data_IF_258019700840
#
_entry.id   IF_258019700840
#
_cell.length_a   1.000
_cell.length_b   1.000
_cell.length_c   1.000
_cell.angle_alpha   90.00
_cell.angle_beta   90.00
_cell.angle_gamma   90.00
#
_symmetry.space_group_name_H-M   'P 1'
#
loop_
_entity.id
_entity.type
_entity.pdbx_description
1 polymer ?
#
# COMPACT_ATOMS: atom_id res chain seq x y z
N UNK A 1 1.85 -8.02 20.36
CA UNK A 1 1.77 -6.94 19.89
C UNK A 1 3.26 -6.75 18.89
N UNK A 2 3.14 -6.46 17.74
CA UNK A 2 3.88 -6.51 16.69
C UNK A 2 4.32 -5.27 16.33
N UNK A 3 5.64 -4.67 17.13
CA UNK A 3 5.98 -3.29 17.04
C UNK A 3 6.18 -3.15 14.87
N UNK A 4 5.44 -2.89 14.14
CA UNK A 4 5.74 -2.13 12.78
C UNK A 4 6.71 -1.02 13.49
N UNK A 5 7.49 -0.69 12.63
CA UNK A 5 8.76 0.24 12.67
C UNK A 5 8.16 1.14 12.28
N UNK A 6 7.83 2.31 13.48
CA UNK A 6 7.93 3.58 12.92
C UNK A 6 8.54 4.55 12.04
N UNK A 7 9.63 3.89 11.28
CA UNK A 7 10.44 4.76 10.05
C UNK A 7 9.51 4.61 8.90
N UNK A 8 8.76 3.64 8.65
CA UNK A 8 8.36 2.99 6.97
C UNK A 8 7.69 4.53 7.16
N UNK A 9 7.71 5.63 5.78
CA UNK A 9 7.14 6.49 5.25
C UNK A 9 5.65 6.15 4.29
N UNK A 10 4.07 5.92 4.87
CA UNK A 10 3.44 5.92 4.45
C UNK A 10 3.35 4.85 3.08
N UNK A 11 3.96 4.02 3.20
CA UNK A 11 3.62 3.35 2.01
C UNK A 11 2.24 1.79 2.47
N UNK A 12 2.28 1.38 1.09
CA UNK A 12 1.82 -0.04 1.39
C UNK A 12 2.82 -1.25 0.77
N UNK A 13 2.96 -2.43 1.74
CA UNK A 13 4.44 -2.68 1.53
C UNK A 13 3.56 -4.43 1.55
N UNK A 14 4.06 -5.21 0.65
CA UNK A 14 4.13 -6.54 0.78
C UNK A 14 5.49 -6.99 1.36
N UNK A 15 4.87 -7.33 2.92
CA UNK A 15 5.81 -8.61 3.80
C UNK A 15 5.97 -9.73 3.91
N UNK A 16 7.63 -9.99 3.55
CA UNK A 16 7.84 -11.40 3.32
C UNK A 16 8.29 -12.33 4.80
N UNK A 17 7.14 -13.04 5.40
CA UNK A 17 7.25 -13.75 6.68
C UNK A 17 7.96 -15.02 6.22
N UNK A 18 8.56 -15.06 7.28
CA UNK A 18 9.99 -16.35 7.21
C UNK A 18 9.70 -17.38 8.13
N UNK A 19 9.32 -18.21 8.75
CA UNK A 19 9.32 -18.97 10.27
C UNK A 19 10.63 -19.59 10.60
N UNK A 20 11.07 -18.98 11.69
CA UNK A 20 12.27 -19.31 12.26
C UNK A 20 12.38 -20.35 13.50
N UNK A 21 12.81 -21.29 13.36
CA UNK A 21 13.02 -22.56 14.61
C UNK A 21 14.10 -21.63 15.87
N UNK A 22 13.86 -21.43 16.63
CA UNK A 22 14.37 -21.08 18.14
C UNK A 22 14.79 -22.24 18.36
N UNK A 23 16.37 -22.19 18.48
CA UNK A 23 16.84 -23.17 19.57
C UNK A 23 17.59 -22.47 21.12
N UNK A 24 16.99 -23.05 22.24
CA UNK A 24 17.61 -22.32 23.79
C UNK A 24 18.92 -22.37 23.17
N UNK A 25 19.71 -21.44 24.12
CA UNK A 25 20.78 -20.17 24.01
C UNK A 25 22.01 -21.47 24.00
N UNK A 26 22.99 -21.28 22.83
CA UNK A 26 23.87 -22.15 23.30
C UNK A 26 24.96 -21.39 23.83
N UNK A 27 25.48 -22.03 24.75
CA UNK A 27 26.87 -21.01 25.53
C UNK A 27 28.20 -21.80 24.54
N UNK A 28 29.13 -20.79 24.12
CA UNK A 28 30.59 -20.35 23.19
C UNK A 28 31.12 -21.63 24.02
N UNK A 29 31.31 -22.71 23.51
CA UNK A 29 32.05 -24.25 24.47
C UNK A 29 33.58 -23.97 24.45
N UNK A 30 34.07 -22.48 24.17
CA UNK A 30 35.25 -22.49 24.35
C UNK A 30 35.56 -21.32 25.52
N UNK A 31 35.10 -20.73 25.36
CA UNK A 31 34.66 -19.66 26.33
C UNK A 31 33.91 -19.27 27.84
N UNK A 32 32.43 -20.08 27.25
CA UNK A 32 31.53 -20.63 28.13
C UNK A 32 30.47 -19.42 28.46
N UNK A 33 31.12 -18.33 27.42
CA UNK A 33 29.84 -17.14 27.87
C UNK A 33 28.53 -17.47 26.98
N UNK A 34 27.91 -16.85 27.02
CA UNK A 34 26.05 -16.35 26.52
C UNK A 34 26.74 -15.71 25.68
N UNK A 35 26.50 -16.28 24.26
CA UNK A 35 26.63 -15.91 23.05
C UNK A 35 25.48 -15.18 22.81
N UNK A 36 25.33 -13.44 22.37
CA UNK A 36 24.33 -12.65 22.38
C UNK A 36 22.79 -13.32 21.70
N UNK A 37 22.13 -13.41 22.09
CA UNK A 37 20.71 -13.91 21.51
C UNK A 37 20.44 -13.95 20.01
N UNK A 38 21.03 -14.89 19.28
CA UNK A 38 20.62 -14.77 17.94
C UNK A 38 18.48 -14.32 17.78
N UNK A 39 18.76 -13.01 17.66
CA UNK A 39 17.29 -12.55 17.37
C UNK A 39 16.54 -13.42 16.50
N UNK A 40 16.35 -14.65 16.48
CA UNK A 40 15.44 -15.06 15.56
C UNK A 40 14.04 -15.06 15.86
N UNK A 41 13.25 -13.75 15.65
CA UNK A 41 11.87 -13.52 15.52
C UNK A 41 11.16 -13.43 14.06
N UNK A 42 10.08 -12.83 13.59
CA UNK A 42 9.54 -12.70 12.92
C UNK A 42 10.12 -11.09 12.46
N UNK A 43 11.27 -11.17 11.89
CA UNK A 43 11.46 -9.69 11.23
C UNK A 43 11.40 -10.63 9.58
N UNK A 44 11.08 -9.15 9.06
CA UNK A 44 11.04 -9.36 7.53
C UNK A 44 12.58 -9.11 7.22
N UNK A 45 13.16 -10.14 6.85
CA UNK A 45 14.52 -10.77 6.54
C UNK A 45 15.05 -9.50 5.96
N UNK A 46 13.90 -9.04 4.59
CA UNK A 46 14.26 -8.03 3.70
C UNK A 46 13.51 -6.64 3.78
N UNK A 47 13.92 -5.69 3.19
CA UNK A 47 13.13 -4.49 3.25
C UNK A 47 11.68 -4.98 2.75
N UNK A 48 10.63 -4.52 3.27
CA UNK A 48 9.14 -5.04 2.89
C UNK A 48 9.08 -4.78 0.85
N UNK A 49 8.41 -5.49 0.02
CA UNK A 49 8.38 -5.12 -1.65
C UNK A 49 7.49 -3.91 -1.51
N UNK A 50 7.88 -2.66 -1.77
CA UNK A 50 7.45 -1.53 -2.14
C UNK A 50 6.82 -1.87 -3.83
N UNK A 51 5.57 -2.40 -3.51
CA UNK A 51 4.52 -2.94 -4.58
C UNK A 51 4.37 -2.25 -5.63
N UNK A 52 4.40 -0.76 -6.00
CA UNK A 52 4.60 0.20 -6.82
C UNK A 52 5.94 0.45 -7.51
N UNK A 53 7.03 -0.07 -6.83
CA UNK A 53 8.44 0.08 -7.29
C UNK A 53 9.22 -1.31 -7.84
N UNK A 54 8.42 -2.21 -7.85
CA UNK A 54 8.53 -3.65 -7.94
C UNK A 54 8.20 -4.47 -9.44
N UNK A 55 9.33 -4.56 -10.55
CA UNK A 55 8.26 -5.47 -11.42
C UNK A 55 7.75 -6.74 -11.33
N UNK A 56 6.82 -6.91 -12.46
CA UNK A 56 5.83 -7.87 -12.04
C UNK A 56 5.72 -8.98 -11.38
N UNK A 57 7.20 -9.82 -12.53
CA UNK A 57 7.99 -11.11 -11.55
C UNK A 57 8.73 -10.55 -10.44
N UNK A 58 8.85 -9.95 -9.43
CA UNK A 58 9.73 -9.88 -8.31
C UNK A 58 8.13 -9.59 -7.20
N UNK A 59 7.10 -9.53 -8.05
CA UNK A 59 5.74 -9.21 -7.44
C UNK A 59 5.49 -10.78 -7.34
N UNK A 60 5.21 -11.35 -8.86
CA UNK A 60 5.29 -13.13 -8.77
C UNK A 60 5.73 -13.94 -7.65
N UNK A 61 6.67 -13.42 -7.34
CA UNK A 61 7.83 -14.50 -6.83
C UNK A 61 7.66 -13.89 -5.35
N UNK A 62 6.88 -12.71 -4.83
CA UNK A 62 6.66 -12.95 -3.41
C UNK A 62 5.57 -13.13 -3.17
N UNK A 63 4.50 -12.99 -4.63
CA UNK A 63 3.26 -13.75 -4.28
C UNK A 63 3.31 -14.97 -4.09
N UNK A 64 4.08 -16.22 -4.49
CA UNK A 64 4.81 -17.24 -4.91
C UNK A 64 5.49 -17.25 -3.67
N UNK A 65 5.98 -16.98 -2.92
CA UNK A 65 7.20 -17.17 -1.84
C UNK A 65 6.16 -16.93 -0.94
N UNK A 66 4.95 -16.13 -1.19
CA UNK A 66 3.81 -15.67 0.15
C UNK A 66 3.05 -16.99 -0.12
N UNK A 67 2.64 -17.58 -1.22
CA UNK A 67 2.10 -18.89 -1.38
C UNK A 67 2.29 -19.62 0.02
N UNK A 68 4.08 -20.11 -0.81
CA UNK A 68 5.33 -21.40 0.14
C UNK A 68 5.02 -21.21 1.57
N UNK A 69 5.26 -19.82 1.94
CA UNK A 69 5.27 -19.34 3.61
C UNK A 69 3.82 -19.92 4.00
N UNK A 70 2.96 -18.87 3.61
CA UNK A 70 1.27 -19.67 4.01
C UNK A 70 1.22 -20.45 3.76
N UNK A 71 2.08 -21.72 3.38
CA UNK A 71 1.90 -23.37 3.34
C UNK A 71 2.99 -23.71 4.60
N UNK A 72 3.96 -23.29 4.79
CA UNK A 72 4.97 -23.47 5.78
C UNK A 72 4.47 -23.07 7.17
N UNK A 73 3.53 -21.47 6.86
CA UNK A 73 2.72 -21.15 8.43
C UNK A 73 1.84 -22.07 8.80
N UNK A 74 0.92 -22.54 7.83
CA UNK A 74 -0.02 -23.76 7.69
C UNK A 74 0.39 -25.33 8.22
N UNK A 75 1.67 -25.43 7.94
CA UNK A 75 2.03 -26.67 8.30
C UNK A 75 2.83 -26.11 9.95
N UNK A 76 2.89 -25.03 9.91
CA UNK A 76 4.13 -24.64 11.30
C UNK A 76 2.51 -24.13 12.56
N UNK A 77 1.37 -24.34 12.01
CA UNK A 77 0.55 -23.80 13.13
C UNK A 77 0.24 -25.38 13.89
N UNK A 78 0.37 -24.94 15.11
CA UNK A 78 0.08 -26.69 15.88
C UNK A 78 -0.79 -27.64 15.15
N UNK A 79 -0.80 -29.04 14.80
CA UNK A 79 -1.04 -29.83 13.96
C UNK A 79 -2.58 -30.13 14.71
N UNK A 80 -3.55 -29.65 13.85
CA UNK A 80 -4.75 -29.64 14.17
C UNK A 80 -5.40 -30.54 15.30
N UNK A 81 -5.49 -30.80 16.84
CA UNK A 81 -6.22 -30.88 17.60
C UNK A 81 -6.82 -32.88 16.91
N UNK A 82 -6.68 -33.33 17.37
CA UNK A 82 -7.45 -34.76 16.69
C UNK A 82 -8.47 -35.29 17.20
N UNK A 83 -9.45 -34.71 16.50
CA UNK A 83 -10.84 -34.52 17.07
C UNK A 83 -11.21 -35.90 17.60
N UNK A 84 -11.48 -37.05 18.25
CA UNK A 84 -11.78 -38.16 18.47
C UNK A 84 -13.64 -38.23 18.73
N UNK A 85 -13.80 -39.26 16.84
CA UNK A 85 -14.86 -39.19 16.91
C UNK A 85 -14.95 -40.84 17.60
N UNK A 86 -16.68 -40.50 18.25
CA UNK A 86 -16.68 -42.17 18.27
C UNK A 86 -18.48 -42.54 17.74
N UNK A 87 -18.29 -43.59 17.27
CA UNK A 87 -19.47 -44.23 16.63
C UNK A 87 -20.03 -44.59 17.76
N UNK A 88 -21.56 -44.75 17.85
CA UNK A 88 -22.22 -45.54 18.76
C UNK A 88 -23.30 -46.27 17.73
N UNK A 89 -23.75 -47.34 18.86
CA UNK A 89 -24.97 -48.35 18.12
C UNK A 89 -26.00 -47.99 18.63
N UNK A 90 -27.27 -48.44 18.44
CA UNK A 90 -28.81 -48.19 18.37
C UNK A 90 -29.46 -48.43 20.26
N UNK A 91 -28.55 -48.79 20.46
CA UNK A 91 -28.50 -49.46 21.84
C UNK A 91 -27.71 -48.46 22.65
N UNK A 92 -26.59 -47.92 21.95
CA UNK A 92 -25.64 -46.91 22.82
C UNK A 92 -24.06 -47.33 23.06
N UNK A 93 -24.24 -48.29 23.09
CA UNK A 93 -22.84 -48.56 22.76
C UNK A 93 -21.72 -48.55 22.03
N UNK A 94 -20.42 -48.74 22.63
CA UNK A 94 -19.58 -47.64 21.41
C UNK A 94 -18.82 -48.90 20.50
N UNK A 95 -18.98 -48.81 19.21
CA UNK A 95 -18.35 -49.55 18.49
C UNK A 95 -17.04 -49.10 17.47
N UNK A 96 -16.66 -47.72 17.16
CA UNK A 96 -15.53 -47.38 17.07
C UNK A 96 -14.97 -45.78 17.78
N UNK A 97 -13.69 -45.71 17.93
CA UNK A 97 -12.88 -44.59 17.66
C UNK A 97 -12.12 -44.13 17.09
N UNK A 98 -12.03 -43.42 16.37
CA UNK A 98 -11.28 -42.87 15.24
C UNK A 98 -10.75 -41.47 15.68
N UNK A 99 -9.61 -41.38 15.77
CA UNK A 99 -9.03 -39.98 15.61
C UNK A 99 -8.80 -39.27 13.90
N UNK A 100 -9.71 -37.82 14.12
CA UNK A 100 -9.78 -37.38 12.57
C UNK A 100 -9.27 -35.89 13.01
N UNK A 101 -7.97 -35.65 12.14
CA UNK A 101 -7.20 -34.70 11.90
C UNK A 101 -8.50 -33.30 11.26
N UNK A 102 -9.20 -32.28 11.58
CA UNK A 102 -9.86 -32.08 10.46
C UNK A 102 -8.83 -30.71 9.62
N UNK A 103 -9.45 -30.80 8.33
CA UNK A 103 -8.74 -30.23 6.96
C UNK A 103 -8.67 -28.87 7.80
N UNK A 104 -7.60 -28.07 7.73
CA UNK A 104 -7.57 -26.87 7.90
C UNK A 104 -8.64 -25.67 7.21
N UNK A 105 -9.14 -24.97 7.50
CA UNK A 105 -9.98 -23.99 6.90
C UNK A 105 -9.69 -23.73 5.88
N UNK A 106 -10.46 -23.75 4.72
CA UNK A 106 -9.32 -23.22 3.18
C UNK A 106 -9.73 -21.32 4.02
N UNK A 107 -8.67 -20.47 3.27
CA UNK A 107 -8.33 -19.40 3.34
C UNK A 107 -10.02 -18.82 2.57
N UNK A 108 -10.55 -17.36 3.66
CA UNK A 108 -12.10 -16.84 2.75
C UNK A 108 -11.97 -16.48 1.78
N UNK A 109 -12.17 -16.71 0.39
CA UNK A 109 -12.40 -16.76 -0.62
C UNK A 109 -12.81 -14.68 -0.74
N UNK A 110 -12.24 -14.24 -0.74
CA UNK A 110 -13.10 -12.75 -0.96
C UNK A 110 -13.63 -12.38 -1.99
N UNK A 111 -14.56 -11.71 -2.01
CA UNK A 111 -15.82 -11.67 -3.67
C UNK A 111 -14.51 -10.65 -4.32
N UNK A 112 -14.79 -11.23 -5.23
CA UNK A 112 -14.08 -10.41 -6.59
C UNK A 112 -14.89 -8.67 -6.43
N UNK A 113 -16.08 -8.57 -6.30
CA UNK A 113 -16.81 -7.19 -6.00
C UNK A 113 -15.93 -6.22 -5.27
N UNK A 114 -15.73 -6.86 -3.65
CA UNK A 114 -14.97 -6.54 -2.83
C UNK A 114 -13.54 -6.41 -3.00
N UNK A 115 -13.31 -7.22 -4.15
CA UNK A 115 -11.47 -6.79 -4.48
C UNK A 115 -11.23 -5.10 -5.22
N UNK A 116 -12.57 -5.25 -5.61
CA UNK A 116 -12.74 -3.85 -7.28
C UNK A 116 -13.17 -2.83 -6.20
N UNK A 117 -14.20 -3.03 -5.17
CA UNK A 117 -14.19 -1.58 -4.20
C UNK A 117 -12.75 -1.14 -4.05
N UNK A 118 -11.80 -1.96 -2.82
CA UNK A 118 -11.12 -1.74 -2.31
C UNK A 118 -9.64 -1.33 -3.74
N UNK A 119 -10.13 -1.94 -4.95
CA UNK A 119 -8.37 -1.80 -5.76
C UNK A 119 -9.02 0.22 -5.82
N UNK A 120 -10.42 0.38 -6.31
CA UNK A 120 -11.06 1.49 -6.63
C UNK A 120 -10.33 2.61 -5.55
N UNK A 121 -10.35 2.41 -4.56
CA UNK A 121 -10.30 3.46 -3.19
C UNK A 121 -9.01 3.30 -2.91
N UNK A 122 -7.85 2.20 -3.18
CA UNK A 122 -6.54 2.37 -2.88
C UNK A 122 -5.70 3.19 -4.34
N UNK A 123 -6.50 3.01 -5.48
CA UNK A 123 -6.34 3.97 -6.93
C UNK A 123 -6.57 5.14 -6.43
N UNK A 124 -7.14 5.48 -6.35
CA UNK A 124 -7.53 7.35 -5.80
C UNK A 124 -7.10 7.47 -4.43
N UNK A 125 -6.52 7.20 -3.24
CA UNK A 125 -5.42 7.30 -1.98
C UNK A 125 -4.19 7.48 -3.32
N UNK A 126 -3.71 6.23 -3.46
CA UNK A 126 -2.39 6.61 -4.38
C UNK A 126 -1.91 7.41 -5.33
N UNK A 127 -2.78 8.36 -5.62
CA UNK A 127 -3.09 9.41 -6.96
C UNK A 127 -3.18 10.50 -6.14
N UNK A 128 -4.02 10.41 -4.66
CA UNK A 128 -3.87 12.05 -4.03
C UNK A 128 -2.51 11.86 -3.59
N UNK A 129 -1.89 10.54 -2.99
CA UNK A 129 -0.62 10.68 -2.35
C UNK A 129 0.15 11.95 -3.54
N UNK A 130 0.35 11.01 -4.97
CA UNK A 130 1.32 11.21 -5.98
C UNK A 130 0.66 12.88 -6.07
N UNK A 131 -0.29 12.94 -5.97
CA UNK A 131 -0.69 14.98 -6.03
C UNK A 131 -0.18 15.71 -5.28
N UNK A 132 -0.02 15.14 -3.73
CA UNK A 132 0.40 15.95 -2.54
C UNK A 132 1.95 16.10 -2.64
N UNK A 133 2.73 15.64 -3.65
CA UNK A 133 3.75 15.71 -3.81
C UNK A 133 4.62 16.38 -4.52
N UNK A 134 3.24 17.37 -5.25
CA UNK A 134 3.41 18.78 -5.97
C UNK A 134 2.79 20.10 -5.46
N UNK A 135 1.64 19.98 -5.10
CA UNK A 135 0.59 20.73 -3.90
C UNK A 135 0.98 20.49 -2.60
N UNK A 136 0.52 22.00 -2.40
CA UNK A 136 0.45 21.78 -0.06
C UNK A 136 -0.64 21.61 -0.30
N UNK A 137 -1.35 20.19 0.34
CA UNK A 137 -2.98 19.80 0.76
C UNK A 137 -3.31 20.90 1.50
N UNK A 138 -3.97 21.74 1.83
CA UNK A 138 -4.53 22.36 3.03
C UNK A 138 -6.23 22.57 2.34
N UNK A 139 -6.76 22.47 3.46
CA UNK A 139 -8.36 23.06 3.17
C UNK A 139 -8.90 23.81 3.18
N UNK A 140 -9.20 24.19 2.00
CA UNK A 140 -9.80 25.78 1.57
C UNK A 140 -8.81 26.10 0.50
N UNK A 141 -7.63 25.98 0.90
CA UNK A 141 -6.64 26.29 -0.62
C UNK A 141 -7.18 26.13 -1.94
N UNK A 142 -7.78 25.39 -2.47
CA UNK A 142 -7.87 24.81 -3.52
C UNK A 142 -8.24 25.85 -4.70
N UNK A 143 -9.07 26.86 -4.00
CA UNK A 143 -10.20 27.63 -4.76
C UNK A 143 -9.03 29.13 -4.61
N UNK A 144 -7.98 29.35 -3.90
CA UNK A 144 -6.99 30.26 -3.69
C UNK A 144 -6.24 30.20 -4.82
N UNK A 145 -5.53 28.87 -5.17
CA UNK A 145 -4.72 28.15 -6.36
C UNK A 145 -5.66 28.93 -7.46
N UNK A 146 -6.86 28.67 -7.63
CA UNK A 146 -7.79 28.86 -9.07
C UNK A 146 -7.73 30.32 -9.20
N UNK A 147 -7.80 31.30 -7.99
CA UNK A 147 -7.72 32.74 -8.17
C UNK A 147 -6.66 33.44 -8.72
N UNK A 148 -5.59 32.53 -7.57
CA UNK A 148 -3.97 33.46 -8.31
C UNK A 148 -3.83 32.53 -9.68
N UNK A 149 -4.32 31.28 -10.23
CA UNK A 149 -4.31 31.38 -11.64
C UNK A 149 -4.73 32.26 -12.63
N UNK A 150 -6.28 32.59 -11.84
CA UNK A 150 -7.15 33.21 -13.17
C UNK A 150 -6.09 34.60 -12.86
N UNK A 151 -5.63 35.60 -11.71
CA UNK A 151 -4.92 36.86 -11.66
C UNK A 151 -3.74 36.50 -12.29
N UNK A 152 -3.02 35.84 -12.57
CA UNK A 152 -1.47 35.75 -13.24
C UNK A 152 -1.97 35.70 -14.78
N UNK A 153 -2.83 34.50 -15.46
CA UNK A 153 -3.44 34.75 -16.66
C UNK A 153 -3.93 36.50 -16.92
N UNK A 154 -5.01 37.04 -16.17
CA UNK A 154 -5.57 38.40 -16.71
C UNK A 154 -4.24 39.22 -16.79
N UNK A 155 -3.10 39.86 -15.75
CA UNK A 155 -1.87 40.12 -15.85
C UNK A 155 -1.40 39.52 -17.30
N UNK A 156 -0.83 38.52 -16.99
CA UNK A 156 -0.24 38.48 -18.37
C UNK A 156 -1.05 38.50 -19.81
N UNK A 157 -2.17 38.74 -19.67
CA UNK A 157 -2.93 39.45 -20.74
C UNK A 157 -3.20 41.12 -21.07
N UNK A 158 -2.14 41.59 -19.86
CA UNK A 158 -2.08 43.12 -20.14
C UNK A 158 -3.41 43.96 -19.26
N UNK A 159 -4.13 42.61 -18.36
CA UNK A 159 -5.56 43.55 -17.49
C UNK A 159 -4.56 44.42 -16.37
N UNK A 160 -4.95 45.98 -15.96
CA UNK A 160 -4.88 46.20 -15.10
C UNK A 160 -5.08 45.98 -13.50
N UNK A 161 -5.60 45.17 -13.62
CA UNK A 161 -6.53 44.69 -12.58
C UNK A 161 -7.62 44.88 -11.74
N UNK A 162 -7.63 44.76 -10.79
CA UNK A 162 -7.39 44.19 -9.22
C UNK A 162 -7.02 43.21 -9.42
N UNK A 163 -5.51 42.62 -8.46
CA UNK A 163 -5.04 41.52 -7.84
C UNK A 163 -4.68 41.10 -6.80
N UNK A 164 -5.53 41.29 -6.17
CA UNK A 164 -5.50 41.17 -4.78
C UNK A 164 -4.62 39.87 -4.23
N UNK A 165 -4.67 38.98 -4.47
CA UNK A 165 -3.97 37.77 -4.12
C UNK A 165 -2.44 37.76 -4.49
N UNK A 166 -1.84 37.81 -5.90
CA UNK A 166 -0.63 38.31 -6.37
C UNK A 166 -0.34 39.35 -6.00
N UNK A 167 -0.88 40.63 -5.48
CA UNK A 167 -0.32 41.81 -4.97
C UNK A 167 0.09 41.79 -3.39
N UNK A 168 -0.68 40.95 -2.33
CA UNK A 168 -0.76 40.79 -1.15
C UNK A 168 0.70 39.39 -1.25
N UNK A 169 0.97 38.50 -2.05
CA UNK A 169 2.01 38.04 -2.25
C UNK A 169 3.07 38.31 -2.33
N UNK A 170 3.59 39.64 -3.50
CA UNK A 170 4.36 40.15 -3.89
C UNK A 170 5.09 40.96 -2.54
N UNK A 171 4.28 41.75 -1.67
CA UNK A 171 4.52 42.37 -0.59
C UNK A 171 5.06 41.63 0.30
N UNK A 172 4.32 40.32 0.42
CA UNK A 172 4.81 39.23 1.31
C UNK A 172 6.32 38.69 1.41
N UNK A 173 6.77 38.82 0.17
CA UNK A 173 7.97 38.08 -0.53
C UNK A 173 9.11 39.44 -1.18
N UNK A 174 8.51 40.56 -0.89
CA UNK A 174 9.66 41.59 -1.38
C UNK A 174 9.58 41.58 -2.76
N UNK A 175 9.00 40.77 -3.94
CA UNK A 175 8.83 40.44 -4.85
C UNK A 175 7.86 41.57 -5.58
N UNK A 176 8.34 41.99 -7.02
CA UNK A 176 6.72 42.15 -7.97
C UNK A 176 6.01 42.04 -8.30
N UNK A 177 4.79 42.11 -8.83
CA UNK A 177 3.86 41.86 -8.74
C UNK A 177 4.01 41.07 -10.52
N UNK A 178 4.93 41.60 -11.21
CA UNK A 178 5.33 40.59 -12.53
C UNK A 178 6.00 39.66 -12.13
N UNK A 179 6.96 39.42 -11.15
CA UNK A 179 7.81 38.12 -10.89
C UNK A 179 6.34 37.28 -10.03
N UNK A 180 5.83 37.83 -9.64
CA UNK A 180 4.39 37.11 -8.43
C UNK A 180 3.65 36.03 -9.81
N UNK A 181 3.21 36.98 -10.59
CA UNK A 181 2.49 36.77 -11.31
C UNK A 181 3.04 35.64 -12.87
N UNK A 182 4.78 35.82 -13.23
CA UNK A 182 5.54 35.09 -13.63
C UNK A 182 5.19 33.77 -13.20
N UNK A 183 5.69 33.72 -11.83
CA UNK A 183 5.61 32.95 -11.27
C UNK A 183 4.70 32.01 -11.37
N UNK A 184 3.73 32.23 -10.50
CA UNK A 184 2.36 31.65 -10.50
C UNK A 184 1.70 30.89 -11.63
N UNK A 185 2.08 31.73 -13.07
CA UNK A 185 1.87 30.99 -14.55
C UNK A 185 2.49 30.21 -14.83
N UNK A 186 3.41 29.90 -14.58
CA UNK A 186 5.20 28.97 -14.66
C UNK A 186 4.17 27.67 -14.31
N UNK A 187 3.81 27.99 -12.40
CA UNK A 187 3.76 26.78 -12.01
C UNK A 187 2.59 25.99 -11.90
N UNK A 188 1.22 26.89 -12.27
CA UNK A 188 0.32 26.47 -12.82
C UNK A 188 0.15 25.75 -14.05
N UNK A 189 1.00 25.88 -15.10
CA UNK A 189 1.51 25.36 -16.39
C UNK A 189 2.25 24.16 -15.79
N UNK A 190 3.16 24.04 -15.33
CA UNK A 190 3.81 22.67 -15.28
C UNK A 190 3.11 21.74 -14.29
N UNK A 191 2.25 22.38 -13.18
CA UNK A 191 1.43 21.60 -12.55
C UNK A 191 -0.13 20.90 -13.36
N UNK A 192 -0.37 21.57 -14.56
CA UNK A 192 -1.52 21.32 -15.27
C UNK A 192 -1.23 19.85 -16.13
N UNK A 193 0.05 20.00 -16.56
CA UNK A 193 0.80 18.87 -17.21
C UNK A 193 0.79 17.18 -16.19
N UNK A 194 1.16 17.60 -15.44
CA UNK A 194 1.29 16.47 -13.89
C UNK A 194 0.18 15.93 -13.88
N UNK A 195 -0.90 17.20 -13.52
CA UNK A 195 -2.08 16.71 -12.97
C UNK A 195 -3.10 16.21 -14.23
N UNK A 196 -2.56 16.26 -15.54
CA UNK A 196 -3.34 15.70 -16.32
C UNK A 196 -3.22 14.35 -17.02
N UNK A 197 -1.56 13.94 -17.38
CA UNK A 197 -0.96 12.66 -17.13
C UNK A 197 -1.63 11.92 -15.55
N UNK A 198 -1.57 12.32 -14.07
CA UNK A 198 -1.59 11.69 -13.15
C UNK A 198 -3.63 11.14 -13.46
N UNK A 199 -4.47 12.03 -13.74
CA UNK A 199 -5.81 11.69 -13.89
C UNK A 199 -6.09 10.77 -15.07
N UNK A 200 -5.01 10.98 -16.57
CA UNK A 200 -5.53 10.20 -16.90
C UNK A 200 -5.04 8.36 -16.71
N UNK A 201 -3.91 8.13 -16.17
CA UNK A 201 -3.98 7.12 -15.37
C UNK A 201 -4.55 6.61 -14.46
N UNK A 202 -5.04 7.26 -13.79
CA UNK A 202 -6.39 7.09 -12.46
C UNK A 202 -7.29 6.47 -13.11
N UNK A 203 -7.79 7.09 -14.44
CA UNK A 203 -8.99 7.07 -14.66
C UNK A 203 -9.07 5.64 -15.89
N UNK A 204 -7.79 5.12 -16.59
CA UNK A 204 -7.44 3.67 -16.91
C UNK A 204 -7.15 2.99 -15.97
N UNK A 205 -6.95 3.35 -14.83
CA UNK A 205 -6.39 2.09 -13.75
C UNK A 205 -8.25 1.63 -13.19
N UNK A 206 -8.66 2.85 -13.27
CA UNK A 206 -10.34 2.65 -12.52
C UNK A 206 -10.76 2.31 -13.41
N UNK A 207 -11.20 2.58 -14.73
CA UNK A 207 -12.19 1.68 -15.94
C UNK A 207 -11.06 -0.38 -15.76
N UNK A 208 -9.86 0.04 -16.12
CA UNK A 208 -9.19 -1.20 -15.98
C UNK A 208 -9.32 -2.38 -14.80
N UNK A 209 -9.64 -1.85 -13.57
CA UNK A 209 -10.53 -2.45 -12.73
C UNK A 209 -12.30 -2.99 -12.41
N UNK A 210 -12.62 -2.18 -13.45
CA UNK A 210 -14.07 -1.94 -13.65
C UNK A 210 -14.71 -3.23 -14.77
N UNK A 211 -13.20 -3.46 -15.70
CA UNK A 211 -13.56 -4.34 -16.57
C UNK A 211 -12.69 -6.20 -15.84
N UNK A 212 -12.44 -5.75 -15.11
CA UNK A 212 -11.42 -6.95 -14.73
C UNK A 212 -12.40 -8.26 -14.33
N UNK A 213 -12.11 -9.76 -14.69
CA UNK A 213 -12.92 -10.27 -14.40
C UNK A 213 -12.56 -11.44 -13.36
N UNK A 214 -11.35 -11.06 -13.32
CA UNK A 214 -10.60 -12.17 -11.78
C UNK A 214 -9.77 -11.26 -10.86
N UNK A 215 -9.21 -11.92 -9.59
CA UNK A 215 -8.72 -10.94 -9.05
C UNK A 215 -7.16 -10.58 -9.25
N UNK A 216 -6.52 -11.86 -10.37
CA UNK A 216 -5.30 -11.07 -11.02
C UNK A 216 -5.18 -9.87 -11.87
N UNK A 217 -6.32 -9.65 -12.82
CA UNK A 217 -6.45 -8.24 -13.55
C UNK A 217 -7.17 -7.32 -12.52
N UNK A 218 -7.62 -7.43 -11.68
CA UNK A 218 -7.94 -6.23 -10.32
C UNK A 218 -6.05 -5.65 -10.31
N UNK A 219 -5.37 -6.93 -10.10
CA UNK A 219 -4.07 -6.71 -9.32
C UNK A 219 -3.47 -6.01 -10.43
N UNK A 220 -3.46 -6.33 -11.85
CA UNK A 220 -2.63 -5.49 -13.19
C UNK A 220 -3.34 -3.99 -13.26
N UNK A 221 -4.40 -4.00 -13.36
CA UNK A 221 -4.79 -2.60 -13.38
C UNK A 221 -4.74 -1.34 -11.62
N UNK A 222 -4.49 -2.18 -10.51
CA UNK A 222 -3.25 -1.24 -10.05
C UNK A 222 -1.98 -1.24 -9.85
N UNK A 223 -1.33 -1.64 -11.14
CA UNK A 223 -0.15 -1.18 -11.27
C UNK A 223 0.30 -0.41 -12.07
N UNK A 224 -0.43 0.30 -12.83
CA UNK A 224 -0.16 0.83 -14.37
C UNK A 224 -0.11 2.27 -13.74
N UNK A 225 -0.39 3.08 -12.08
CA UNK A 225 -0.12 3.91 -11.40
C UNK A 225 1.50 3.94 -11.22
N UNK A 226 2.44 3.80 -12.24
CA UNK A 226 3.99 3.86 -12.17
C UNK A 226 4.40 5.11 -12.23
N UNK A 227 4.95 6.33 -11.59
CA UNK A 227 5.25 7.43 -12.14
C UNK A 227 6.64 7.01 -13.25
#
# INVERSE_FOLDING_TARGET
>A
MHNIIDSYKGGRYLLRWALVEIHPAVLDAETGDELAPAIYGPSCPDAPLDVFAAEPEEIEAVLAENAEVRALAVAALPPAEPIIVRDFDAEGNLVAEREVIPEPPAAPVVPLAELKAAAVDLINARVGELRADHITVTVGQSATYLEKQDEAARHAAGDSGPFPYLSAEAIATGSSLDEVAALVGATATAWTAVNADLEGKRRAAVEAVKAAESPVQVYQACTHLRA
#
